data_IF_399919373712
#
_entry.id   IF_399919373712
#
_cell.length_a   1.000
_cell.length_b   1.000
_cell.length_c   1.000
_cell.angle_alpha   90.00
_cell.angle_beta   90.00
_cell.angle_gamma   90.00
#
_symmetry.space_group_name_H-M   'P 1'
#
loop_
_entity.id
_entity.type
_entity.pdbx_description
1 polymer ?
#
# COMPACT_ATOMS: atom_id res chain seq x y z
N UNK A 1 -73.09 -31.62 23.67
CA UNK A 1 -71.98 -30.95 23.93
C UNK A 1 -71.09 -31.94 24.48
N UNK A 2 -70.00 -31.73 23.34
CA UNK A 2 -68.45 -32.76 23.26
C UNK A 2 -67.64 -31.87 23.31
N UNK A 3 -66.77 -32.05 24.29
CA UNK A 3 -65.76 -30.90 24.40
C UNK A 3 -64.15 -32.16 23.76
N UNK A 4 -63.86 -30.96 22.69
CA UNK A 4 -62.57 -31.84 22.18
C UNK A 4 -61.27 -31.34 22.34
N UNK A 5 -60.48 -31.98 23.55
CA UNK A 5 -58.98 -31.44 24.00
C UNK A 5 -58.09 -31.75 23.09
N UNK A 6 -57.12 -30.10 22.43
CA UNK A 6 -56.63 -29.84 21.41
C UNK A 6 -54.97 -30.42 22.39
N UNK A 7 -54.50 -31.86 22.08
CA UNK A 7 -53.46 -31.89 22.58
C UNK A 7 -52.02 -31.17 21.29
N UNK A 8 -51.19 -30.29 21.63
CA UNK A 8 -50.18 -29.69 20.64
C UNK A 8 -48.96 -30.06 21.20
N UNK A 9 -48.27 -31.23 20.70
CA UNK A 9 -47.04 -31.79 20.27
C UNK A 9 -46.21 -30.58 19.94
N UNK A 10 -45.26 -30.17 20.52
CA UNK A 10 -44.02 -29.08 20.12
C UNK A 10 -42.72 -30.10 19.89
N UNK A 11 -42.25 -30.13 18.66
CA UNK A 11 -41.03 -31.16 18.74
C UNK A 11 -39.91 -29.63 18.52
N UNK A 12 -39.04 -29.58 19.40
CA UNK A 12 -37.85 -28.43 19.44
C UNK A 12 -36.97 -29.54 18.75
N UNK A 13 -36.97 -29.03 17.91
CA UNK A 13 -35.55 -29.17 16.96
C UNK A 13 -34.35 -28.38 17.63
N UNK A 14 -33.01 -28.87 17.69
CA UNK A 14 -31.78 -28.27 18.73
C UNK A 14 -31.12 -28.16 17.00
N UNK A 15 -31.02 -27.79 16.30
CA UNK A 15 -29.89 -27.19 15.17
C UNK A 15 -28.73 -27.12 16.12
N UNK A 16 -28.05 -28.11 16.31
CA UNK A 16 -26.66 -27.97 16.69
C UNK A 16 -26.18 -27.10 15.37
N UNK A 17 -26.04 -25.86 15.39
CA UNK A 17 -25.14 -25.34 14.13
C UNK A 17 -23.79 -25.44 14.28
N UNK A 18 -23.18 -26.78 14.25
CA UNK A 18 -21.52 -26.38 13.94
C UNK A 18 -21.40 -25.34 13.31
N UNK A 19 -20.84 -23.82 14.23
CA UNK A 19 -20.33 -22.84 13.68
C UNK A 19 -18.72 -23.39 12.94
N UNK A 20 -18.44 -23.23 12.07
CA UNK A 20 -17.29 -23.40 10.61
C UNK A 20 -16.60 -22.23 12.39
N UNK A 21 -15.37 -22.96 12.11
CA UNK A 21 -14.28 -21.69 12.92
C UNK A 21 -13.89 -21.22 11.67
N UNK A 22 -14.32 -20.04 11.53
CA UNK A 22 -13.62 -18.93 10.90
C UNK A 22 -12.38 -18.94 10.57
N UNK A 23 -11.62 -19.69 10.21
CA UNK A 23 -9.75 -19.27 10.40
C UNK A 23 -9.87 -17.42 10.19
N UNK A 24 -9.50 -17.05 11.23
CA UNK A 24 -9.16 -15.74 11.22
C UNK A 24 -8.27 -15.56 9.52
N UNK A 25 -8.49 -14.40 8.99
CA UNK A 25 -7.47 -14.74 7.83
C UNK A 25 -6.04 -13.93 8.36
N UNK A 26 -5.18 -14.40 7.25
CA UNK A 26 -4.15 -14.32 7.86
C UNK A 26 -3.62 -12.66 7.76
N UNK A 27 -3.49 -11.52 9.03
CA UNK A 27 -3.18 -10.43 8.75
C UNK A 27 -2.13 -10.31 7.71
N UNK A 28 -2.43 -9.12 6.62
CA UNK A 28 -1.37 -9.10 5.17
C UNK A 28 0.23 -8.32 6.25
N UNK A 29 -0.38 -8.04 7.37
CA UNK A 29 1.43 -7.43 8.19
C UNK A 29 1.26 -8.20 9.42
N UNK A 30 2.40 -8.32 9.84
CA UNK A 30 2.69 -8.33 11.63
C UNK A 30 2.54 -7.42 12.13
N UNK A 31 1.97 -7.68 13.48
CA UNK A 31 1.57 -6.50 14.34
C UNK A 31 3.21 -6.53 15.04
N UNK A 32 3.27 -4.94 15.34
CA UNK A 32 5.18 -4.94 16.08
C UNK A 32 5.09 -4.32 17.46
N UNK A 33 3.65 -4.61 18.09
CA UNK A 33 3.33 -3.78 19.52
C UNK A 33 2.50 -3.00 19.15
N UNK A 34 2.31 -1.78 20.37
CA UNK A 34 1.56 -0.99 20.93
C UNK A 34 2.28 0.14 21.42
N UNK A 35 2.07 1.50 20.46
CA UNK A 35 2.82 2.83 20.89
C UNK A 35 2.47 3.67 21.70
N UNK A 36 2.48 4.27 22.63
CA UNK A 36 1.83 5.41 22.87
C UNK A 36 1.92 6.40 22.55
N UNK A 37 1.03 7.11 21.42
CA UNK A 37 1.62 8.61 20.73
C UNK A 37 0.86 9.41 21.26
N UNK A 38 1.80 10.92 21.38
CA UNK A 38 1.55 12.07 21.89
C UNK A 38 -0.21 12.62 21.57
N UNK A 39 -0.68 13.06 22.09
CA UNK A 39 -1.78 14.17 21.76
C UNK A 39 -1.21 14.83 21.45
N UNK A 40 -1.21 15.57 20.28
CA UNK A 40 -0.86 16.83 19.47
C UNK A 40 -2.12 17.79 19.26
N UNK A 41 -2.80 18.91 19.48
CA UNK A 41 -3.79 19.35 19.23
C UNK A 41 -2.96 21.20 18.73
N UNK A 42 -4.18 21.42 17.75
CA UNK A 42 -3.63 23.04 16.43
C UNK A 42 -5.00 23.65 16.54
N UNK A 43 -5.28 24.38 15.98
CA UNK A 43 -5.74 25.39 15.58
C UNK A 43 -6.43 25.97 14.57
N UNK A 44 -5.13 25.32 13.97
CA UNK A 44 -4.45 26.36 12.35
C UNK A 44 -4.60 25.04 11.06
N UNK A 45 -4.17 23.66 11.50
CA UNK A 45 -3.81 22.94 10.70
C UNK A 45 -3.39 21.54 11.00
N UNK A 46 -3.73 20.83 10.56
CA UNK A 46 -3.24 19.12 11.37
C UNK A 46 -2.91 18.07 10.51
N UNK A 47 -1.05 17.48 10.22
CA UNK A 47 -1.28 16.19 9.49
C UNK A 47 -1.17 14.86 10.78
N UNK A 48 -1.81 13.72 9.85
CA UNK A 48 -1.72 12.88 10.77
C UNK A 48 -0.95 11.55 9.45
N UNK A 49 -0.29 11.61 10.33
CA UNK A 49 0.39 10.09 9.24
C UNK A 49 1.39 8.97 9.55
N UNK A 50 1.34 7.72 9.79
CA UNK A 50 2.09 6.93 10.83
C UNK A 50 3.51 6.48 10.99
N UNK A 51 3.92 8.07 9.93
CA UNK A 51 5.52 8.14 9.79
C UNK A 51 5.70 9.75 10.29
N UNK A 52 6.56 10.07 11.04
CA UNK A 52 7.27 11.14 11.31
C UNK A 52 7.91 11.97 10.15
N UNK A 53 8.60 11.44 9.43
CA UNK A 53 8.53 12.36 7.89
C UNK A 53 7.48 12.56 6.76
N UNK A 54 6.76 11.47 7.01
CA UNK A 54 5.69 12.01 5.63
C UNK A 54 5.00 12.85 6.11
N UNK A 55 4.79 12.85 7.76
CA UNK A 55 4.28 14.10 8.25
C UNK A 55 4.58 15.44 8.29
N UNK A 56 6.02 15.21 8.93
CA UNK A 56 7.10 16.50 8.61
C UNK A 56 7.00 17.34 6.78
N UNK A 57 6.67 16.06 5.88
CA UNK A 57 6.68 16.61 4.93
C UNK A 57 5.43 17.42 4.62
N UNK A 58 4.84 16.89 4.50
CA UNK A 58 3.10 17.14 4.30
C UNK A 58 2.97 18.46 5.26
N UNK A 59 3.50 19.19 6.32
CA UNK A 59 3.02 20.29 7.42
C UNK A 59 4.25 21.27 6.97
N UNK A 60 5.10 20.69 6.17
CA UNK A 60 6.22 21.59 5.67
C UNK A 60 5.09 22.50 4.15
N UNK A 61 4.58 21.18 3.29
CA UNK A 61 3.58 21.97 2.23
C UNK A 61 2.54 23.10 2.78
N UNK A 62 1.71 22.49 3.89
CA UNK A 62 1.46 23.49 3.98
C UNK A 62 1.00 24.84 4.65
N UNK A 63 2.48 24.61 5.72
CA UNK A 63 3.10 25.92 5.94
C UNK A 63 3.92 26.57 4.51
N UNK A 64 3.59 25.80 3.60
CA UNK A 64 3.91 26.84 1.92
C UNK A 64 3.01 27.48 1.23
N UNK A 65 1.71 27.19 2.19
CA UNK A 65 0.52 27.87 1.88
C UNK A 65 -0.30 26.40 0.95
N UNK A 66 0.16 25.24 0.43
CA UNK A 66 -0.49 24.86 0.03
C UNK A 66 -1.79 24.11 0.37
N UNK A 67 -2.56 23.74 -0.32
CA UNK A 67 -3.88 22.87 0.17
C UNK A 67 -3.76 21.19 1.03
N UNK A 68 -5.00 21.06 1.36
CA UNK A 68 -5.10 19.66 1.92
C UNK A 68 -4.35 18.71 1.13
N UNK A 69 -4.80 18.81 -0.07
CA UNK A 69 -4.79 17.67 -1.33
C UNK A 69 -2.99 17.55 -1.93
N UNK A 70 -2.50 19.09 -1.71
CA UNK A 70 -1.53 19.34 -2.21
C UNK A 70 -0.36 18.22 -0.43
N UNK A 71 -1.08 18.54 0.57
CA UNK A 71 -0.36 17.91 1.98
C UNK A 71 0.12 16.38 1.35
N UNK A 72 -1.70 15.96 1.36
CA UNK A 72 -1.56 14.41 1.79
C UNK A 72 -1.27 13.73 0.09
N UNK A 73 -0.75 15.00 -1.29
CA UNK A 73 -0.05 14.05 -1.89
C UNK A 73 1.61 13.63 -1.41
N UNK A 74 2.25 14.75 -1.00
CA UNK A 74 3.37 14.88 -0.58
C UNK A 74 3.73 13.59 0.66
N UNK A 75 2.82 13.64 1.68
CA UNK A 75 2.69 12.69 2.43
C UNK A 75 2.72 11.17 1.76
N UNK A 76 1.77 11.30 1.21
CA UNK A 76 1.42 9.73 0.35
C UNK A 76 2.84 9.21 -1.18
N UNK A 77 3.37 10.38 -1.14
CA UNK A 77 4.80 9.93 -1.83
C UNK A 77 5.55 9.53 -1.29
N UNK A 78 5.94 10.24 0.27
CA UNK A 78 7.04 9.83 1.10
C UNK A 78 6.91 8.97 2.02
N UNK A 79 5.36 8.17 1.78
CA UNK A 79 5.31 6.95 2.77
C UNK A 79 5.80 6.47 1.14
N UNK A 80 5.36 6.04 0.36
CA UNK A 80 6.28 5.08 -0.54
C UNK A 80 7.43 4.67 -0.35
N UNK A 81 8.63 5.90 0.10
CA UNK A 81 9.40 5.52 0.53
C UNK A 81 9.82 5.19 2.20
N UNK A 82 9.45 6.00 2.85
CA UNK A 82 9.40 5.59 4.64
C UNK A 82 8.79 4.44 4.79
N UNK A 83 7.17 4.07 4.49
CA UNK A 83 6.43 2.90 4.92
C UNK A 83 6.44 2.11 3.81
N UNK A 84 7.51 1.55 3.08
CA UNK A 84 7.07 0.71 1.74
C UNK A 84 6.31 -0.43 2.11
N UNK A 85 5.97 -0.82 3.48
CA UNK A 85 5.38 -2.17 3.70
C UNK A 85 3.94 -2.05 3.01
N UNK A 86 3.32 -0.74 3.37
CA UNK A 86 1.69 -0.44 3.60
C UNK A 86 1.33 -0.07 2.33
N UNK A 87 2.35 0.93 1.87
CA UNK A 87 1.83 2.05 0.96
C UNK A 87 2.65 2.27 -0.30
N UNK A 88 2.45 2.49 -1.36
CA UNK A 88 3.23 3.05 -2.18
C UNK A 88 2.87 3.38 -3.80
N UNK A 89 3.65 4.25 -4.36
CA UNK A 89 2.64 4.05 -6.05
C UNK A 89 2.66 2.87 -7.00
N UNK A 90 3.13 1.59 -6.28
CA UNK A 90 3.09 0.44 -6.87
C UNK A 90 1.52 -0.61 -6.94
N UNK A 91 0.83 0.48 -5.57
CA UNK A 91 -0.14 -0.04 -5.69
C UNK A 91 -1.56 1.11 -5.82
N UNK A 92 -2.52 0.85 -4.67
CA UNK A 92 -3.63 1.88 -5.13
C UNK A 92 -4.23 2.52 -3.79
N UNK A 93 -5.36 3.20 -3.72
CA UNK A 93 -6.16 3.89 -2.67
C UNK A 93 -7.30 4.78 -3.31
N UNK A 94 -7.83 5.62 -2.00
CA UNK A 94 -8.93 6.01 -1.99
C UNK A 94 -8.68 7.60 -1.42
N UNK A 95 -8.89 8.62 -1.97
CA UNK A 95 -8.74 9.98 -1.39
C UNK A 95 -10.37 10.62 -1.11
N UNK A 96 -10.63 10.80 -0.08
CA UNK A 96 -12.46 11.39 0.34
C UNK A 96 -11.05 13.34 0.92
N UNK A 97 -11.47 13.90 -0.37
CA UNK A 97 -11.53 15.53 0.09
C UNK A 97 -12.92 16.23 0.40
N UNK A 98 -12.82 16.80 1.68
CA UNK A 98 -13.95 18.11 1.56
C UNK A 98 -14.10 19.28 1.81
N UNK A 99 -14.58 20.10 0.65
CA UNK A 99 -14.22 21.56 0.39
C UNK A 99 -14.80 22.57 1.33
N UNK A 100 -14.34 23.00 2.44
CA UNK A 100 -15.59 23.55 3.45
C UNK A 100 -15.87 25.02 2.67
N UNK A 101 -15.66 25.32 1.41
CA UNK A 101 -15.96 26.68 1.15
C UNK A 101 -16.91 26.42 0.17
N UNK A 102 -16.96 25.10 -0.39
CA UNK A 102 -18.37 24.99 -1.18
C UNK A 102 -19.23 23.73 -0.31
N UNK A 103 -18.32 23.33 0.82
CA UNK A 103 -19.18 22.37 1.21
C UNK A 103 -19.70 21.08 0.70
N UNK A 104 -18.81 20.51 -0.54
CA UNK A 104 -18.49 19.62 -1.41
C UNK A 104 -17.83 18.54 -0.35
N UNK A 105 -18.16 16.93 -0.92
CA UNK A 105 -17.45 15.96 -1.02
C UNK A 105 -17.23 15.47 -2.03
N UNK A 106 -16.10 15.04 -2.10
CA UNK A 106 -15.45 14.61 -3.46
C UNK A 106 -14.83 13.02 -3.07
N UNK A 107 -14.98 12.38 -3.69
CA UNK A 107 -14.26 10.60 -3.75
C UNK A 107 -13.19 10.33 -5.07
N UNK A 108 -12.03 10.26 -4.77
CA UNK A 108 -11.57 9.18 -5.55
C UNK A 108 -11.31 7.79 -5.83
N UNK A 109 -11.43 7.65 -6.24
CA UNK A 109 -11.21 5.98 -6.58
C UNK A 109 -9.41 5.80 -7.20
N UNK A 110 -8.32 4.92 -6.77
CA UNK A 110 -7.29 4.95 -7.72
C UNK A 110 -7.15 2.92 -7.18
N UNK A 111 -8.00 2.36 -6.58
CA UNK A 111 -7.69 1.46 -6.15
C UNK A 111 -7.79 0.52 -7.72
N UNK A 112 -6.55 -0.77 -7.32
CA UNK A 112 -5.89 -1.43 -8.44
C UNK A 112 -6.86 -2.66 -9.26
N UNK A 113 -6.60 -2.31 -10.47
CA UNK A 113 -7.33 -3.26 -11.14
C UNK A 113 -6.84 -4.11 -11.62
N UNK A 114 -7.41 -5.44 -11.56
CA UNK A 114 -7.46 -6.61 -12.33
C UNK A 114 -6.58 -6.41 -13.91
N UNK A 115 -5.29 -7.09 -14.15
CA UNK A 115 -4.85 -7.04 -15.43
C UNK A 115 -5.60 -7.65 -16.25
N UNK A 116 -6.03 -7.12 -18.05
CA UNK A 116 -6.80 -7.34 -18.90
C UNK A 116 -6.94 -8.81 -19.25
N UNK A 117 -5.45 -9.56 -18.70
CA UNK A 117 -5.53 -10.71 -19.51
C UNK A 117 -5.69 -12.09 -17.80
N UNK A 118 -6.08 -11.38 -16.93
CA UNK A 118 -6.23 -12.44 -15.60
C UNK A 118 -7.45 -13.27 -16.31
N UNK A 119 -7.02 -14.82 -16.22
CA UNK A 119 -8.04 -15.55 -16.30
C UNK A 119 -8.87 -15.90 -14.48
N UNK A 120 -10.10 -16.11 -14.31
CA UNK A 120 -10.50 -16.99 -13.03
C UNK A 120 -9.76 -17.95 -12.32
N UNK A 121 -9.02 -18.68 -13.17
CA UNK A 121 -8.44 -19.83 -12.61
C UNK A 121 -6.80 -19.34 -12.20
N UNK A 122 -6.64 -18.28 -12.39
CA UNK A 122 -5.08 -18.08 -12.47
C UNK A 122 -4.34 -18.93 -11.07
N UNK A 123 -5.16 -17.95 -9.84
CA UNK A 123 -5.10 -19.18 -8.59
C UNK A 123 -4.99 -20.44 -8.30
N UNK A 124 -5.35 -21.37 -9.28
CA UNK A 124 -5.81 -22.54 -9.19
C UNK A 124 -4.39 -23.21 -10.04
N UNK A 125 -4.12 -24.34 -8.88
CA UNK A 125 -3.42 -25.35 -8.94
C UNK A 125 -3.72 -26.42 -10.94
N UNK A 126 -2.63 -27.13 -11.17
CA UNK A 126 -3.07 -28.20 -12.65
C UNK A 126 -4.22 -28.71 -11.75
N UNK A 127 -4.02 -29.45 -10.84
CA UNK A 127 -4.82 -30.14 -9.99
C UNK A 127 -6.42 -29.48 -9.29
N UNK A 128 -6.59 -28.17 -9.99
CA UNK A 128 -8.20 -27.42 -9.79
C UNK A 128 -8.10 -27.03 -8.00
N UNK A 129 -7.38 -27.37 -7.57
CA UNK A 129 -7.45 -27.14 -6.62
C UNK A 129 -6.57 -25.70 -5.61
N UNK A 130 -7.24 -24.50 -4.86
CA UNK A 130 -6.72 -23.35 -4.99
C UNK A 130 -4.82 -23.07 -4.35
N UNK A 131 -4.14 -22.42 -5.12
CA UNK A 131 -3.12 -22.24 -4.44
C UNK A 131 -2.59 -21.71 -2.98
N UNK A 132 -1.83 -22.51 -2.60
CA UNK A 132 -1.10 -21.70 -0.92
C UNK A 132 -1.15 -20.29 -1.02
N UNK A 133 -1.90 -19.37 0.21
CA UNK A 133 -2.01 -17.71 0.13
C UNK A 133 -0.89 -17.45 -0.13
N UNK A 134 0.17 -17.84 0.53
CA UNK A 134 1.47 -17.34 0.82
C UNK A 134 2.00 -16.82 -1.01
N UNK A 135 1.85 -18.29 -1.63
CA UNK A 135 2.80 -18.90 -2.75
C UNK A 135 1.99 -17.21 -3.54
N UNK A 136 0.87 -17.70 -3.70
CA UNK A 136 -0.46 -16.65 -4.61
C UNK A 136 0.45 -15.37 -4.19
N UNK A 137 0.19 -14.89 -3.10
CA UNK A 137 0.17 -13.18 -2.28
C UNK A 137 1.67 -12.93 -2.82
N UNK A 138 2.51 -13.22 -3.06
CA UNK A 138 4.33 -13.17 -3.07
C UNK A 138 4.29 -13.30 -4.16
N UNK A 139 3.46 -13.68 -5.63
CA UNK A 139 3.64 -14.15 -6.40
C UNK A 139 3.32 -13.09 -7.60
N UNK A 140 4.19 -12.75 -8.73
CA UNK A 140 3.61 -11.25 -9.85
C UNK A 140 1.87 -11.30 -10.23
N UNK A 141 1.27 -12.92 -9.92
CA UNK A 141 -0.01 -12.79 -10.71
C UNK A 141 -0.55 -12.62 -9.36
N UNK A 142 -0.33 -12.25 -7.95
CA UNK A 142 -1.50 -11.17 -7.05
C UNK A 142 -1.20 -9.40 -7.86
N UNK A 143 0.00 -8.85 -8.36
CA UNK A 143 0.20 -7.29 -8.35
C UNK A 143 -1.23 -7.01 -9.51
N UNK A 144 -2.31 -5.97 -9.45
CA UNK A 144 -2.50 -5.72 -9.52
C UNK A 144 -1.88 -4.14 -10.70
N UNK A 145 -3.28 -3.39 -11.49
CA UNK A 145 -2.76 -2.57 -12.42
C UNK A 145 -2.39 -1.43 -11.11
N UNK A 146 -1.24 -0.65 -10.72
CA UNK A 146 -1.27 0.18 -9.75
C UNK A 146 -2.49 1.43 -9.79
N UNK A 147 -3.15 2.22 -9.21
CA UNK A 147 -3.96 3.50 -9.43
C UNK A 147 -3.26 4.71 -9.05
N UNK A 148 -2.60 4.21 -7.66
CA UNK A 148 -2.30 5.81 -6.59
C UNK A 148 -2.06 6.56 -7.29
N UNK A 149 -1.48 6.98 -8.21
CA UNK A 149 -0.13 8.22 -9.15
C UNK A 149 -1.46 9.01 -9.82
N UNK A 150 -2.35 8.20 -10.44
CA UNK A 150 -3.46 8.83 -11.27
C UNK A 150 -4.34 9.23 -10.28
N UNK A 151 -4.91 8.52 -9.35
CA UNK A 151 -5.42 8.98 -8.49
C UNK A 151 -5.01 10.36 -7.85
N UNK A 152 -3.55 10.46 -7.55
CA UNK A 152 -3.10 11.68 -6.68
C UNK A 152 -2.68 12.78 -7.87
N UNK A 153 -2.62 12.64 -8.89
CA UNK A 153 -2.41 13.35 -10.18
C UNK A 153 -3.98 14.28 -10.69
N UNK A 154 -4.68 13.59 -10.47
CA UNK A 154 -5.86 13.95 -10.87
C UNK A 154 -6.46 14.47 -10.02
N UNK A 155 -6.43 14.40 -8.30
CA UNK A 155 -7.22 15.37 -7.19
C UNK A 155 -5.97 16.55 -7.45
N UNK A 156 -4.58 16.65 -7.39
CA UNK A 156 -3.81 17.95 -7.74
C UNK A 156 -4.37 18.73 -8.81
N UNK A 157 -4.62 18.35 -10.11
CA UNK A 157 -5.04 19.17 -10.87
C UNK A 157 -6.35 19.71 -10.47
N UNK A 158 -7.40 18.91 -10.20
CA UNK A 158 -9.03 19.71 -9.33
C UNK A 158 -8.63 20.57 -8.30
N UNK A 159 -7.58 20.47 -7.51
CA UNK A 159 -7.96 20.74 -5.52
C UNK A 159 -6.28 21.02 -4.75
N UNK A 160 -4.98 20.90 -5.99
CA UNK A 160 -3.40 21.36 -5.87
C UNK A 160 -3.52 22.80 -5.87
N UNK A 161 -2.59 23.26 -5.21
CA UNK A 161 -2.05 25.03 -5.53
C UNK A 161 -0.53 24.75 -5.79
N UNK A 162 0.00 24.41 -5.00
CA UNK A 162 1.35 24.03 -5.47
C UNK A 162 1.97 23.79 -6.40
N UNK A 163 3.08 23.47 -7.42
CA UNK A 163 3.79 23.09 -8.01
C UNK A 163 3.91 21.59 -7.99
N UNK A 164 3.40 20.65 -9.31
CA UNK A 164 3.47 18.65 -8.69
C UNK A 164 4.86 18.69 -8.44
N UNK A 165 5.74 18.99 -9.00
CA UNK A 165 7.68 18.57 -8.73
C UNK A 165 7.32 19.01 -7.30
N UNK A 166 7.11 20.46 -6.19
CA UNK A 166 7.34 20.70 -4.94
C UNK A 166 6.90 20.02 -4.07
N UNK A 167 5.99 18.92 -4.48
CA UNK A 167 5.14 17.97 -3.66
C UNK A 167 5.87 16.66 -3.69
N UNK A 168 6.39 16.10 -4.47
CA UNK A 168 7.60 15.43 -4.76
C UNK A 168 9.13 15.51 -4.53
N UNK A 169 9.70 16.71 -4.37
CA UNK A 169 10.76 16.99 -4.25
C UNK A 169 11.65 16.32 -2.64
N UNK A 170 10.58 16.45 -1.91
CA UNK A 170 10.88 16.70 -0.83
C UNK A 170 11.52 15.01 -0.29
N UNK A 171 10.75 13.89 -1.00
CA UNK A 171 10.84 12.55 -1.31
C UNK A 171 12.31 12.16 -1.97
N UNK A 172 12.05 13.21 -3.52
CA UNK A 172 13.51 12.69 -3.81
C UNK A 172 14.91 13.27 -3.83
N UNK A 173 15.35 13.97 -2.43
CA UNK A 173 15.91 14.30 -1.78
C UNK A 173 16.30 13.02 -0.91
N UNK A 174 15.17 13.26 0.06
CA UNK A 174 15.76 11.95 1.24
C UNK A 174 16.01 10.80 0.99
N UNK A 175 15.31 10.07 -0.66
CA UNK A 175 15.84 9.39 -1.31
C UNK A 175 17.27 9.03 -1.82
N UNK A 176 17.80 10.37 -2.02
CA UNK A 176 19.54 10.27 -1.94
C UNK A 176 19.87 10.22 -1.16
N UNK A 177 19.34 11.24 0.20
CA UNK A 177 20.36 11.50 1.01
C UNK A 177 20.51 10.00 2.16
N UNK A 178 19.03 9.36 2.12
CA UNK A 178 18.95 8.37 3.37
C UNK A 178 18.10 9.05 4.33
N UNK A 179 17.58 7.79 4.79
CA UNK A 179 16.36 7.95 5.78
C UNK A 179 16.68 6.91 7.18
N UNK A 180 16.54 7.14 8.51
CA UNK A 180 16.18 6.25 9.28
C UNK A 180 14.86 5.25 9.25
N UNK A 181 15.12 3.98 8.81
CA UNK A 181 13.60 3.48 8.78
C UNK A 181 13.26 3.11 10.23
N UNK A 182 11.96 3.44 10.63
CA UNK A 182 11.32 2.97 11.86
C UNK A 182 11.79 1.83 12.38
N UNK A 183 11.43 1.45 13.74
CA UNK A 183 11.54 0.42 14.42
C UNK A 183 10.67 -0.58 13.70
N UNK A 184 9.80 -0.27 13.59
CA UNK A 184 8.70 -1.24 13.11
C UNK A 184 8.88 -2.08 11.64
N UNK A 185 9.57 -0.63 10.16
CA UNK A 185 9.61 -1.20 9.49
C UNK A 185 11.27 -2.41 9.25
N UNK A 186 11.82 -1.61 10.05
CA UNK A 186 13.38 -2.55 10.35
C UNK A 186 12.82 -3.97 10.73
N UNK A 187 11.61 -4.22 11.53
CA UNK A 187 11.44 -5.25 12.35
C UNK A 187 10.90 -6.40 11.30
N UNK A 188 9.71 -5.40 10.28
CA UNK A 188 8.90 -6.50 9.23
C UNK A 188 10.25 -6.55 8.42
N UNK A 189 11.19 -5.71 7.58
CA UNK A 189 12.05 -6.58 6.93
C UNK A 189 13.02 -7.61 7.76
N UNK A 190 13.50 -7.29 8.72
CA UNK A 190 14.06 -8.93 9.41
C UNK A 190 13.13 -9.88 9.42
N UNK A 191 11.71 -9.80 9.55
CA UNK A 191 11.07 -11.07 9.67
C UNK A 191 10.05 -11.69 8.54
N UNK A 192 10.36 -10.89 7.27
CA UNK A 192 10.03 -11.26 6.07
C UNK A 192 10.92 -12.58 5.42
N UNK A 193 10.91 -13.50 5.40
CA UNK A 193 11.86 -14.68 4.42
C UNK A 193 11.25 -14.31 2.95
N UNK A 194 10.72 -13.62 2.25
CA UNK A 194 10.58 -13.42 0.89
C UNK A 194 11.46 -12.61 0.58
N UNK A 195 11.72 -11.39 1.30
CA UNK A 195 12.51 -9.90 0.92
C UNK A 195 14.03 -10.86 0.58
N UNK A 196 15.07 -11.68 1.61
CA UNK A 196 15.82 -12.12 0.90
C UNK A 196 15.96 -12.95 -0.39
N UNK A 197 14.70 -13.61 -1.02
CA UNK A 197 14.38 -14.66 -2.28
C UNK A 197 14.30 -13.55 -3.17
N UNK A 198 14.32 -12.17 -2.86
CA UNK A 198 14.03 -11.38 -4.10
C UNK A 198 15.21 -10.89 -4.61
N UNK A 199 16.01 -10.64 -5.59
CA UNK A 199 17.15 -9.97 -6.28
C UNK A 199 16.90 -8.58 -5.73
N UNK A 200 16.03 -7.66 -5.75
CA UNK A 200 15.93 -6.55 -5.85
C UNK A 200 15.67 -6.22 -4.61
N UNK A 201 14.66 -6.49 -3.63
CA UNK A 201 14.64 -6.30 -2.24
C UNK A 201 15.50 -6.76 -1.44
N UNK A 202 16.58 -7.84 -1.85
CA UNK A 202 17.90 -8.29 -1.23
C UNK A 202 18.80 -7.09 -1.62
N UNK A 203 19.58 -6.80 -2.31
CA UNK A 203 19.99 -5.44 -2.95
C UNK A 203 19.64 -4.09 -2.03
N UNK A 204 18.24 -3.83 -2.01
CA UNK A 204 17.90 -2.37 -1.30
C UNK A 204 17.74 -2.83 0.47
N UNK A 205 17.46 -3.86 1.06
CA UNK A 205 17.65 -4.04 2.31
C UNK A 205 18.43 -4.89 3.48
N UNK A 206 19.15 -5.67 2.36
CA UNK A 206 20.38 -6.51 3.20
C UNK A 206 21.33 -5.42 2.51
N UNK A 207 22.69 -5.94 3.80
CA UNK A 207 24.21 -5.62 3.80
C UNK A 207 24.99 -6.65 2.50
N UNK A 208 25.86 -6.44 1.95
CA UNK A 208 26.33 -7.14 1.12
C UNK A 208 26.80 -9.22 1.52
N UNK A 209 26.03 -9.63 3.14
CA UNK A 209 26.53 -10.67 3.59
C UNK A 209 24.79 -11.19 3.63
N UNK A 210 24.02 -10.24 3.44
CA UNK A 210 22.54 -10.70 3.68
C UNK A 210 21.94 -10.40 4.56
N UNK A 211 22.54 -10.15 5.63
CA UNK A 211 21.83 -9.44 7.23
C UNK A 211 21.12 -8.10 6.91
N UNK A 212 19.98 -7.95 7.87
CA UNK A 212 19.51 -6.54 7.81
C UNK A 212 20.93 -5.17 8.44
N UNK A 213 20.67 -4.25 7.36
CA UNK A 213 21.33 -3.18 8.36
C UNK A 213 20.88 -3.02 10.14
N UNK A 214 21.94 -2.08 10.65
CA UNK A 214 22.10 -2.02 12.15
C UNK A 214 20.89 -0.76 11.83
N UNK A 215 20.03 -0.04 13.44
CA UNK A 215 19.39 0.35 13.42
C UNK A 215 19.70 1.87 13.31
N UNK A 216 20.77 2.54 13.18
CA UNK A 216 21.19 3.46 12.81
C UNK A 216 21.55 3.75 11.12
N UNK A 217 21.80 2.47 10.39
CA UNK A 217 21.47 2.79 8.93
C UNK A 217 21.19 3.35 8.17
N UNK A 218 21.62 4.48 7.52
CA UNK A 218 20.82 5.36 6.71
C UNK A 218 20.25 4.53 5.43
N UNK A 219 18.83 4.24 4.95
CA UNK A 219 18.37 3.37 3.65
C UNK A 219 18.55 4.40 2.68
N UNK A 220 18.94 4.31 1.71
CA UNK A 220 18.70 5.23 0.19
C UNK A 220 18.55 4.31 -0.48
N UNK A 221 17.56 4.87 -1.46
CA UNK A 221 17.41 4.41 -2.42
C UNK A 221 16.90 5.75 -3.71
N UNK A 222 18.39 5.52 -4.62
CA UNK A 222 18.41 6.53 -5.60
C UNK A 222 17.84 5.79 -6.80
N UNK A 223 17.00 4.75 -7.25
CA UNK A 223 16.47 4.14 -8.05
C UNK A 223 15.12 4.93 -8.07
N UNK A 224 14.47 4.48 -6.80
CA UNK A 224 13.05 5.29 -6.51
C UNK A 224 13.35 6.99 -6.88
N UNK A 225 14.51 7.16 -6.17
CA UNK A 225 14.99 8.60 -6.12
C UNK A 225 14.79 9.39 -7.92
N UNK A 226 15.21 8.51 -8.90
CA UNK A 226 15.10 8.36 -10.57
C UNK A 226 13.64 8.30 -10.82
N UNK A 227 13.06 7.50 -10.94
CA UNK A 227 11.54 7.26 -10.66
C UNK A 227 10.86 8.50 -10.44
N UNK A 228 11.00 9.10 -9.10
CA UNK A 228 10.19 10.16 -8.83
C UNK A 228 10.82 11.41 -9.26
N UNK A 229 11.85 11.51 -9.87
CA UNK A 229 12.36 12.72 -10.76
C UNK A 229 11.50 12.58 -12.08
N UNK A 230 11.95 11.49 -12.37
CA UNK A 230 10.97 11.08 -13.84
C UNK A 230 9.23 11.79 -13.86
N UNK A 231 8.73 11.17 -12.66
CA UNK A 231 7.09 11.62 -12.82
C UNK A 231 6.99 13.38 -11.61
N UNK A 232 7.91 13.87 -11.19
CA UNK A 232 8.27 15.33 -11.07
C UNK A 232 7.56 16.41 -11.97
N UNK A 233 8.59 15.63 -13.36
CA UNK A 233 8.75 16.42 -14.56
C UNK A 233 7.56 16.17 -15.64
N UNK A 234 7.48 14.70 -15.78
CA UNK A 234 6.25 14.43 -17.04
C UNK A 234 5.38 14.00 -16.58
N UNK A 235 4.86 13.92 -14.89
CA UNK A 235 3.70 13.59 -14.62
C UNK A 235 3.43 12.28 -13.99
N UNK A 236 2.40 11.34 -13.70
CA UNK A 236 1.67 10.21 -13.81
C UNK A 236 2.65 9.17 -15.03
N UNK A 237 1.89 10.01 -16.23
CA UNK A 237 2.65 9.44 -17.32
C UNK A 237 3.37 8.80 -17.65
N UNK A 238 4.60 9.68 -16.83
CA UNK A 238 6.27 8.82 -16.69
C UNK A 238 6.06 7.06 -15.86
N UNK A 239 5.36 6.77 -15.06
CA UNK A 239 5.25 5.57 -14.43
C UNK A 239 4.04 4.44 -15.43
N UNK A 240 3.33 5.05 -15.93
CA UNK A 240 2.43 4.23 -16.97
C UNK A 240 2.34 4.07 -18.49
N UNK A 241 3.67 4.66 -18.88
CA UNK A 241 4.26 4.68 -20.41
C UNK A 241 5.42 4.40 -20.55
N UNK A 242 5.98 4.25 -21.46
CA UNK A 242 7.73 4.30 -21.59
C UNK A 242 8.71 3.22 -21.30
N UNK A 243 10.10 3.52 -20.95
CA UNK A 243 10.65 2.57 -20.25
C UNK A 243 10.68 1.91 -18.98
N UNK A 244 10.17 2.82 -17.77
CA UNK A 244 9.71 2.31 -16.70
C UNK A 244 8.17 1.59 -16.50
N UNK A 245 7.12 1.77 -17.17
CA UNK A 245 6.60 0.61 -17.67
C UNK A 245 6.45 -0.70 -18.38
N UNK A 246 7.23 -0.56 -19.43
CA UNK A 246 7.92 -2.22 -19.70
C UNK A 246 8.58 -2.82 -18.75
N UNK A 247 9.50 -2.42 -17.33
CA UNK A 247 10.27 -2.26 -16.55
C UNK A 247 9.22 -3.27 -15.99
N UNK A 248 8.05 -2.37 -15.54
CA UNK A 248 7.50 -3.00 -14.35
C UNK A 248 6.84 -4.18 -15.07
N UNK A 249 6.16 -4.23 -15.76
CA UNK A 249 5.49 -5.24 -16.87
C UNK A 249 6.03 -6.29 -16.69
N UNK A 250 8.03 -6.23 -17.10
CA UNK A 250 8.79 -7.61 -17.21
C UNK A 250 8.87 -8.17 -15.48
N UNK A 251 8.82 -7.21 -14.69
CA UNK A 251 9.08 -7.84 -13.47
C UNK A 251 7.90 -8.39 -12.79
N UNK A 252 6.47 -8.02 -13.14
CA UNK A 252 5.58 -8.72 -12.93
C UNK A 252 5.50 -10.08 -13.72
N UNK A 253 5.73 -10.15 -14.96
CA UNK A 253 5.85 -11.44 -15.57
C UNK A 253 6.72 -12.40 -15.63
N UNK A 254 8.12 -11.83 -15.25
CA UNK A 254 9.45 -12.68 -15.06
C UNK A 254 9.61 -12.98 -13.78
N UNK A 255 8.66 -12.84 -12.90
CA UNK A 255 8.48 -13.54 -11.24
C UNK A 255 8.09 -14.75 -11.22
N UNK A 256 9.33 -15.83 -10.92
CA UNK A 256 9.97 -16.94 -11.23
C UNK A 256 8.07 -17.78 -10.50
N UNK A 257 7.97 -16.82 -9.47
CA UNK A 257 6.79 -17.57 -8.49
C UNK A 257 5.40 -17.46 -9.31
N UNK A 258 5.21 -16.65 -10.33
CA UNK A 258 4.04 -16.49 -11.01
C UNK A 258 4.30 -17.66 -12.37
N UNK A 259 5.63 -18.07 -12.92
CA UNK A 259 5.68 -19.07 -13.78
C UNK A 259 5.49 -20.61 -13.07
N UNK A 260 6.13 -20.66 -11.81
CA UNK A 260 5.47 -21.86 -11.58
C UNK A 260 3.88 -22.42 -11.51
N UNK A 261 3.28 -22.41 -12.45
CA UNK A 261 2.42 -23.24 -12.09
C UNK A 261 3.23 -24.67 -12.00
N UNK A 262 3.02 -25.43 -11.23
CA UNK A 262 3.20 -26.86 -11.05
C UNK A 262 2.97 -27.45 -11.96
N UNK A 263 3.78 -28.25 -12.74
CA UNK A 263 4.12 -29.36 -13.20
C UNK A 263 3.93 -30.57 -12.28
#
# INVERSE_FOLDING_TARGET
MKSYLLIVHLWLWTSLAYGQIREVPLEPEMATGSFRQQLVNSSKMMVVTPNTDASKTALAILKKGGTAVDAAIAATIMLTLTEPNASGIGGGGFLIHYNAATQKLSAYDGRETAPAQVDPKQFLLANGNAMPFVEARVSGKAVGTPGLLRLLELSHQQHGKLPWADLIQPTIDLAKAGFLPSTRLQQLIRQDPHLRNNPAAKLYFFDSQGQTHPPQYQLKNPELAKVLSDIAISGSQAFYSGPLAHQIIRAVQNDARAQEAFN
#
